data_IF_683985741859
#
_entry.id   IF_683985741859
#
_cell.length_a   1.000
_cell.length_b   1.000
_cell.length_c   1.000
_cell.angle_alpha   90.00
_cell.angle_beta   90.00
_cell.angle_gamma   90.00
#
_symmetry.space_group_name_H-M   'P 1'
#
loop_
_entity.id
_entity.type
_entity.pdbx_description
1 polymer ?
#
# COMPACT_ATOMS: atom_id res chain seq x y z
N UNK A 1 59.13 14.10 68.23
CA UNK A 1 58.65 14.75 66.61
C UNK A 1 58.31 13.71 65.88
N UNK A 2 56.50 13.87 65.97
CA UNK A 2 55.52 13.29 65.58
C UNK A 2 55.03 13.50 64.10
N UNK A 3 55.92 12.81 63.42
CA UNK A 3 55.19 12.59 61.69
C UNK A 3 54.29 11.80 61.34
N UNK A 4 53.17 12.89 61.06
CA UNK A 4 51.53 12.16 61.15
C UNK A 4 51.39 11.69 59.31
N UNK A 5 51.71 10.59 58.99
CA UNK A 5 51.31 10.20 57.91
C UNK A 5 49.80 10.10 57.38
N UNK A 6 49.39 10.81 56.45
CA UNK A 6 47.62 10.84 55.82
C UNK A 6 47.57 9.92 55.22
N UNK A 7 46.70 8.73 55.02
CA UNK A 7 46.51 7.95 53.90
C UNK A 7 45.76 8.56 52.49
N UNK A 8 46.20 8.58 51.49
CA UNK A 8 45.52 9.40 50.70
C UNK A 8 44.72 8.01 50.01
N UNK A 9 43.39 8.37 49.78
CA UNK A 9 42.01 7.92 49.58
C UNK A 9 42.46 7.50 47.81
N UNK A 10 42.80 6.50 47.46
CA UNK A 10 42.47 6.13 45.91
C UNK A 10 41.16 6.21 45.25
N UNK A 11 40.29 7.24 45.24
CA UNK A 11 38.93 7.28 44.36
C UNK A 11 38.99 6.19 42.75
N UNK A 12 38.59 4.99 43.32
CA UNK A 12 38.37 4.13 41.52
C UNK A 12 37.29 4.56 41.17
N UNK A 13 37.70 5.20 39.72
CA UNK A 13 36.33 5.65 39.26
C UNK A 13 35.81 4.08 37.82
N UNK A 14 35.19 3.51 38.54
CA UNK A 14 34.21 2.84 38.04
C UNK A 14 33.63 3.21 36.33
N UNK A 15 34.16 3.68 35.64
CA UNK A 15 33.90 3.79 33.87
C UNK A 15 32.95 2.40 33.81
N UNK A 16 31.59 2.84 34.28
CA UNK A 16 30.31 1.69 32.70
C UNK A 16 30.67 2.03 31.84
N UNK A 17 31.45 0.85 30.93
CA UNK A 17 31.22 1.38 29.08
C UNK A 17 29.83 0.49 29.33
N UNK A 18 28.82 1.30 29.34
CA UNK A 18 27.78 1.20 28.60
C UNK A 18 28.15 0.34 26.52
N UNK A 19 28.18 -0.71 26.65
CA UNK A 19 28.39 -1.30 25.20
C UNK A 19 26.81 -1.07 24.98
N UNK A 20 27.27 0.30 23.68
CA UNK A 20 26.52 0.19 22.59
C UNK A 20 26.21 -0.96 21.76
N UNK A 21 25.36 -1.65 21.96
CA UNK A 21 24.96 -3.13 20.85
C UNK A 21 25.29 -2.55 19.74
N UNK A 22 26.08 -3.11 19.14
CA UNK A 22 26.08 -3.18 17.32
C UNK A 22 25.41 -4.03 17.37
N UNK A 23 23.69 -3.08 16.59
CA UNK A 23 23.15 -4.22 15.48
C UNK A 23 23.93 -5.24 14.96
N UNK A 24 23.68 -6.62 15.28
CA UNK A 24 24.35 -7.04 14.69
C UNK A 24 24.27 -7.16 13.02
N UNK A 25 25.52 -7.21 12.36
CA UNK A 25 25.33 -7.12 10.60
C UNK A 25 24.30 -7.96 10.18
N UNK A 26 23.21 -8.23 10.32
CA UNK A 26 22.42 -9.37 9.41
C UNK A 26 22.10 -9.32 8.19
N UNK A 27 22.27 -10.19 7.29
CA UNK A 27 22.04 -10.16 5.96
C UNK A 27 21.18 -11.51 5.82
N UNK A 28 20.35 -11.96 4.79
CA UNK A 28 19.44 -12.53 4.36
C UNK A 28 20.67 -13.58 3.99
N UNK A 29 20.23 -15.54 4.57
CA UNK A 29 20.96 -16.40 4.75
C UNK A 29 21.89 -17.45 3.35
N UNK A 30 20.46 -16.12 2.42
CA UNK A 30 20.64 -16.70 1.04
C UNK A 30 20.08 -15.84 -0.17
N UNK A 31 19.75 -16.38 -1.36
CA UNK A 31 18.85 -15.60 -2.42
C UNK A 31 17.29 -15.22 -1.51
N UNK A 32 16.68 -14.04 -2.33
CA UNK A 32 15.52 -13.93 -1.30
C UNK A 32 14.65 -14.47 -2.97
N UNK A 33 13.45 -14.69 -2.35
CA UNK A 33 12.23 -15.03 -2.58
C UNK A 33 11.18 -13.63 -2.86
N UNK A 34 11.22 -13.18 -3.53
CA UNK A 34 10.49 -12.04 -3.73
C UNK A 34 9.45 -12.25 -4.52
N UNK A 35 7.86 -12.47 -4.22
CA UNK A 35 6.59 -12.38 -3.99
C UNK A 35 6.03 -11.12 -5.08
N UNK A 36 5.10 -11.60 -6.20
CA UNK A 36 4.80 -10.11 -6.65
C UNK A 36 3.04 -10.67 -6.73
N UNK A 37 2.03 -9.97 -5.94
CA UNK A 37 0.94 -10.47 -5.90
C UNK A 37 -0.06 -9.67 -7.18
N UNK A 38 0.37 -9.07 -7.91
CA UNK A 38 -0.25 -8.28 -9.11
C UNK A 38 0.01 -8.85 -10.69
N UNK A 39 -0.68 -8.30 -11.15
CA UNK A 39 -0.06 -8.55 -12.82
C UNK A 39 1.39 -7.66 -13.07
N UNK A 40 2.11 -8.53 -14.31
CA UNK A 40 3.11 -8.15 -14.34
C UNK A 40 2.91 -6.53 -15.45
N UNK A 41 3.89 -5.55 -15.41
CA UNK A 41 3.67 -4.09 -15.79
C UNK A 41 2.65 -3.22 -15.37
N UNK A 42 2.28 -3.41 -14.15
CA UNK A 42 1.44 -3.13 -13.14
C UNK A 42 2.14 -2.06 -12.29
N UNK A 43 1.69 -1.08 -11.51
CA UNK A 43 2.40 -0.22 -10.58
C UNK A 43 2.74 -1.15 -9.21
N UNK A 44 2.28 -1.81 -8.75
CA UNK A 44 2.92 -2.71 -7.79
C UNK A 44 4.01 -3.78 -8.23
N UNK A 45 3.91 -4.31 -9.36
CA UNK A 45 4.71 -5.25 -10.15
C UNK A 45 6.68 -4.08 -9.97
N UNK A 46 6.06 -3.24 -10.94
CA UNK A 46 7.18 -2.21 -11.34
C UNK A 46 7.98 -1.80 -9.89
N UNK A 47 6.66 -1.37 -9.00
CA UNK A 47 7.46 -0.66 -7.54
C UNK A 47 8.66 -1.98 -7.47
N UNK A 48 7.97 -3.21 -7.27
CA UNK A 48 8.60 -4.12 -6.75
C UNK A 48 10.01 -4.88 -7.54
N UNK A 49 10.19 -4.67 -8.55
CA UNK A 49 11.23 -5.01 -9.43
C UNK A 49 12.62 -3.73 -9.38
N UNK A 50 12.02 -2.54 -8.94
CA UNK A 50 12.78 -1.55 -9.35
C UNK A 50 12.72 -1.35 -7.41
N UNK A 51 12.43 -2.18 -6.68
CA UNK A 51 13.11 -1.63 -5.31
C UNK A 51 14.04 -2.75 -5.14
N UNK A 52 13.59 -4.47 -5.48
CA UNK A 52 14.26 -5.82 -5.41
C UNK A 52 15.87 -5.01 -6.63
N UNK A 53 16.00 -4.29 -7.53
CA UNK A 53 16.93 -3.79 -8.30
C UNK A 53 18.15 -2.93 -7.26
N UNK A 54 17.42 -1.88 -6.47
CA UNK A 54 18.02 -1.02 -5.87
C UNK A 54 18.79 -1.66 -4.82
N UNK A 55 17.84 -2.64 -4.02
CA UNK A 55 18.42 -3.51 -2.70
C UNK A 55 19.73 -3.93 -3.29
N UNK A 56 19.54 -4.65 -4.71
CA UNK A 56 21.11 -5.84 -4.86
C UNK A 56 21.74 -4.93 -5.40
N UNK A 57 21.66 -3.92 -5.97
CA UNK A 57 22.89 -2.26 -5.95
C UNK A 57 23.39 -2.08 -5.39
N UNK A 58 22.91 -2.14 -3.86
CA UNK A 58 23.09 -1.17 -2.75
C UNK A 58 23.47 -2.21 -1.58
N UNK A 59 23.33 -3.12 -1.49
CA UNK A 59 23.54 -4.37 -0.51
C UNK A 59 24.26 -5.48 -0.78
N UNK A 60 24.00 -6.27 -2.07
CA UNK A 60 25.15 -6.68 -2.95
C UNK A 60 23.86 -8.58 -3.21
N UNK A 61 22.62 -8.25 -2.03
CA UNK A 61 21.94 -9.08 -1.95
C UNK A 61 21.07 -9.58 -3.33
N UNK A 62 20.61 -10.92 -3.55
CA UNK A 62 20.12 -11.33 -4.68
C UNK A 62 19.08 -11.67 -4.42
N UNK A 63 17.84 -11.08 -5.27
CA UNK A 63 16.24 -10.81 -5.01
C UNK A 63 15.64 -11.97 -6.33
N UNK A 64 15.09 -12.82 -6.38
CA UNK A 64 14.41 -13.44 -7.51
C UNK A 64 13.06 -13.15 -7.70
N UNK A 65 12.27 -12.10 -7.92
CA UNK A 65 10.86 -11.95 -8.43
C UNK A 65 10.32 -13.25 -9.00
N UNK A 66 9.21 -13.51 -8.18
CA UNK A 66 8.47 -14.54 -8.95
C UNK A 66 6.83 -13.97 -9.05
N UNK A 67 5.92 -13.99 -10.21
CA UNK A 67 4.65 -13.64 -10.34
C UNK A 67 3.64 -14.44 -9.85
N UNK A 68 2.73 -14.04 -8.70
CA UNK A 68 1.85 -14.72 -7.96
C UNK A 68 0.74 -14.26 -7.68
N UNK A 69 0.14 -13.43 -8.96
CA UNK A 69 -1.13 -12.56 -9.02
C UNK A 69 -2.42 -13.45 -8.72
N UNK A 70 -3.37 -12.57 -8.58
CA UNK A 70 -4.96 -12.99 -8.48
C UNK A 70 -5.45 -12.64 -6.95
N UNK A 71 -6.62 -12.57 -7.00
CA UNK A 71 -7.69 -12.55 -5.52
C UNK A 71 -7.13 -11.35 -4.48
N UNK A 72 -6.80 -9.73 -5.68
CA UNK A 72 -6.85 -8.75 -4.55
C UNK A 72 -5.26 -9.22 -3.87
N UNK A 73 -4.03 -10.05 -4.16
CA UNK A 73 -2.84 -10.54 -3.47
C UNK A 73 -3.18 -11.94 -2.50
N UNK A 74 -4.46 -12.29 -2.09
CA UNK A 74 -4.10 -13.33 -1.58
C UNK A 74 -3.60 -14.39 -2.33
N UNK A 75 -3.70 -14.70 -3.33
CA UNK A 75 -2.87 -15.98 -3.99
C UNK A 75 -0.95 -15.78 -3.63
N UNK A 76 -0.52 -14.61 -3.48
CA UNK A 76 0.92 -14.26 -2.80
C UNK A 76 0.56 -14.48 -1.48
N UNK A 77 -0.30 -14.21 -0.54
CA UNK A 77 -0.35 -14.49 0.75
C UNK A 77 -0.57 -15.76 1.13
N UNK A 78 -1.25 -16.80 0.70
CA UNK A 78 -1.65 -18.05 0.48
C UNK A 78 0.14 -18.80 0.65
N UNK A 79 1.10 -18.38 -0.46
CA UNK A 79 2.54 -18.97 -0.73
C UNK A 79 3.07 -18.64 0.17
N UNK A 80 3.10 -17.13 0.61
CA UNK A 80 4.24 -16.44 1.47
C UNK A 80 4.05 -17.19 3.01
N UNK A 81 2.93 -17.18 3.15
CA UNK A 81 2.22 -17.97 4.68
C UNK A 81 3.19 -19.36 4.98
N UNK A 82 3.56 -20.06 3.75
CA UNK A 82 4.47 -21.60 4.08
C UNK A 82 5.34 -21.82 3.78
N UNK A 83 6.29 -20.14 3.38
CA UNK A 83 7.72 -20.07 3.35
C UNK A 83 8.39 -19.83 4.73
N UNK A 84 9.92 -19.77 5.08
CA UNK A 84 10.46 -19.90 6.04
C UNK A 84 10.58 -18.36 6.58
N UNK A 85 10.10 -18.05 7.78
CA UNK A 85 10.60 -16.77 8.38
C UNK A 85 11.59 -17.00 8.87
N UNK A 86 12.72 -16.68 7.96
CA UNK A 86 14.40 -16.45 7.85
C UNK A 86 14.40 -15.56 6.79
N UNK A 87 14.24 -14.37 6.69
CA UNK A 87 14.24 -13.43 5.61
C UNK A 87 14.82 -13.64 4.21
N UNK A 88 14.54 -14.95 3.79
CA UNK A 88 14.40 -15.58 2.47
C UNK A 88 13.80 -15.61 1.71
N UNK A 89 12.39 -14.83 2.35
CA UNK A 89 11.29 -14.90 1.08
C UNK A 89 10.61 -13.09 1.98
N UNK A 90 9.79 -12.74 1.39
CA UNK A 90 9.15 -11.83 0.86
C UNK A 90 8.07 -11.62 -0.24
N UNK A 91 7.00 -10.69 0.38
CA UNK A 91 6.32 -10.19 -1.17
C UNK A 91 5.63 -9.27 -1.05
N UNK A 92 5.35 -8.39 -2.17
CA UNK A 92 4.76 -6.66 -2.81
C UNK A 92 3.56 -7.73 -3.07
N UNK A 93 2.84 -6.50 -1.79
CA UNK A 93 1.41 -6.26 -1.89
C UNK A 93 0.50 -5.37 -1.95
N UNK A 94 -0.30 -5.07 -1.17
CA UNK A 94 -1.31 -3.52 -0.90
C UNK A 94 -1.68 -3.88 0.60
N UNK A 95 -1.88 -3.04 1.06
CA UNK A 95 -2.27 -2.86 2.80
C UNK A 95 -3.78 -4.00 2.58
N UNK A 96 -4.38 -3.08 1.80
CA UNK A 96 -6.05 -4.03 1.83
C UNK A 96 -5.83 -5.51 1.26
N UNK A 97 -4.74 -6.42 1.18
CA UNK A 97 -4.94 -7.82 1.12
C UNK A 97 -4.71 -7.90 2.25
N UNK A 98 -4.15 -7.66 3.49
CA UNK A 98 -4.02 -8.32 4.66
C UNK A 98 -5.22 -7.82 5.37
N UNK A 99 -5.76 -6.60 5.24
CA UNK A 99 -6.92 -5.72 6.26
C UNK A 99 -8.33 -6.10 5.76
N UNK A 100 -8.60 -5.92 4.52
CA UNK A 100 -9.73 -6.25 3.73
C UNK A 100 -9.98 -7.59 3.05
N UNK A 101 -9.39 -7.94 2.00
CA UNK A 101 -9.40 -9.31 1.30
C UNK A 101 -9.38 -10.08 2.42
N UNK A 102 -8.23 -10.47 3.39
CA UNK A 102 -8.35 -11.45 4.01
C UNK A 102 -9.36 -11.95 5.16
N UNK A 103 -9.70 -10.48 5.67
CA UNK A 103 -11.00 -10.52 6.56
C UNK A 103 -12.45 -10.85 5.51
N UNK A 104 -12.32 -10.65 4.65
CA UNK A 104 -13.69 -10.99 3.42
C UNK A 104 -13.74 -12.53 3.75
N UNK A 105 -12.98 -12.80 3.09
CA UNK A 105 -12.47 -14.44 2.97
C UNK A 105 -12.40 -15.34 4.66
N UNK A 106 -12.60 -14.96 5.10
CA UNK A 106 -12.28 -15.41 6.43
C UNK A 106 -11.50 -16.72 7.02
N UNK A 107 -10.15 -16.63 6.10
CA UNK A 107 -9.73 -17.57 6.00
C UNK A 107 -8.61 -17.54 7.29
N UNK A 108 -9.15 -18.07 8.52
CA UNK A 108 -7.65 -18.08 9.83
C UNK A 108 -5.89 -17.69 9.46
N UNK A 109 -5.54 -18.73 8.01
CA UNK A 109 -4.19 -19.06 7.64
C UNK A 109 -4.02 -17.52 7.21
N UNK A 110 -4.93 -16.37 6.49
CA UNK A 110 -4.54 -15.39 6.29
C UNK A 110 -4.45 -14.29 7.08
N UNK A 111 -4.96 -14.33 8.30
CA UNK A 111 -4.86 -13.24 9.27
C UNK A 111 -3.77 -12.38 9.48
N UNK A 112 -4.04 -11.46 9.88
CA UNK A 112 -2.72 -10.12 9.73
C UNK A 112 -1.66 -10.60 10.84
N UNK A 113 -1.85 -11.44 11.54
CA UNK A 113 -1.21 -11.92 12.90
C UNK A 113 -0.08 -13.18 12.31
N UNK A 114 -0.63 -13.67 10.72
CA UNK A 114 0.15 -14.45 10.04
C UNK A 114 1.52 -14.09 9.04
N UNK A 115 1.65 -12.56 9.82
CA UNK A 115 2.57 -12.27 8.36
C UNK A 115 3.47 -11.06 9.23
N UNK A 116 4.41 -10.46 8.69
CA UNK A 116 5.26 -9.86 9.18
C UNK A 116 5.37 -8.38 7.87
N UNK A 117 4.57 -7.38 8.39
CA UNK A 117 4.96 -6.03 7.74
C UNK A 117 6.03 -5.94 8.00
N UNK A 118 6.88 -5.44 6.87
CA UNK A 118 8.61 -4.54 6.52
C UNK A 118 8.05 -3.84 6.08
N UNK A 119 7.53 -3.02 5.27
CA UNK A 119 7.99 -1.29 5.10
C UNK A 119 6.65 -0.70 3.72
N UNK A 120 5.82 0.64 3.91
CA UNK A 120 4.93 0.90 2.69
C UNK A 120 6.20 1.38 1.83
N UNK A 121 5.90 1.43 0.42
CA UNK A 121 6.46 2.11 -0.33
C UNK A 121 6.11 3.65 -0.80
N UNK A 122 4.55 3.47 -1.15
CA UNK A 122 3.69 4.94 -1.17
C UNK A 122 2.39 4.65 -1.13
N UNK A 123 1.69 5.71 -0.51
CA UNK A 123 0.18 5.47 -0.95
C UNK A 123 -0.87 5.54 -2.04
N UNK A 124 -1.79 5.34 -1.69
CA UNK A 124 -2.63 4.99 -2.34
C UNK A 124 -3.00 6.80 -3.23
N UNK A 125 -2.84 6.79 -4.62
CA UNK A 125 -3.89 8.36 -5.07
C UNK A 125 -4.87 7.59 -6.07
N UNK A 126 -5.49 7.08 -4.75
CA UNK A 126 -6.85 6.47 -5.26
C UNK A 126 -7.68 7.73 -5.41
N UNK A 127 -8.30 7.67 -6.95
CA UNK A 127 -9.04 8.69 -7.47
C UNK A 127 -10.55 8.27 -8.04
N UNK A 128 -11.74 8.78 -8.02
CA UNK A 128 -12.71 8.29 -9.19
C UNK A 128 -12.60 9.12 -10.14
N UNK A 129 -12.27 8.44 -11.23
CA UNK A 129 -11.71 8.38 -12.24
C UNK A 129 -12.82 8.51 -13.15
N UNK A 130 -12.75 9.81 -14.33
CA UNK A 130 -13.80 9.65 -15.55
C UNK A 130 -12.98 10.76 -16.66
N UNK A 131 -13.55 9.98 -18.21
CA UNK A 131 -12.87 10.71 -18.82
C UNK A 131 -13.41 12.50 -19.32
N UNK A 132 -11.91 13.33 -19.32
CA UNK A 132 -12.39 14.54 -18.89
C UNK A 132 -13.32 14.87 -20.66
N UNK A 133 -13.75 16.44 -19.64
CA UNK A 133 -14.96 16.55 -20.97
C UNK A 133 -16.24 15.95 -21.24
N UNK A 134 -16.39 14.40 -20.87
CA UNK A 134 -17.21 13.70 -20.92
C UNK A 134 -18.68 13.76 -19.69
N UNK A 135 -19.59 13.17 -20.37
CA UNK A 135 -21.01 12.71 -19.71
C UNK A 135 -20.65 12.93 -17.94
N UNK A 136 -19.60 12.51 -17.67
CA UNK A 136 -19.51 12.03 -16.27
C UNK A 136 -18.23 12.46 -15.10
N UNK A 137 -17.72 13.62 -16.02
CA UNK A 137 -16.31 14.75 -15.51
C UNK A 137 -16.29 15.19 -14.14
N UNK A 138 -17.87 15.07 -13.74
CA UNK A 138 -17.77 15.50 -12.54
C UNK A 138 -19.30 15.23 -11.69
N UNK A 139 -18.34 15.08 -10.28
CA UNK A 139 -19.98 14.64 -9.51
C UNK A 139 -21.44 15.01 -9.75
N UNK A 140 -21.53 16.35 -10.04
CA UNK A 140 -22.96 16.98 -10.13
C UNK A 140 -23.46 16.28 -11.69
N UNK A 141 -22.32 15.97 -12.63
CA UNK A 141 -23.06 15.52 -13.82
C UNK A 141 -23.47 13.68 -13.83
N UNK A 142 -22.84 13.65 -12.61
CA UNK A 142 -22.73 11.72 -12.43
C UNK A 142 -24.60 11.96 -11.94
N UNK A 143 -24.77 12.90 -10.88
CA UNK A 143 -26.10 12.92 -9.97
C UNK A 143 -27.00 13.17 -10.96
N UNK A 144 -26.75 14.53 -12.53
CA UNK A 144 -27.71 14.74 -12.90
C UNK A 144 -28.21 13.33 -14.30
N UNK A 145 -27.02 12.42 -14.71
CA UNK A 145 -27.42 11.96 -15.45
C UNK A 145 -28.08 10.22 -14.58
N UNK A 146 -28.17 9.97 -13.11
CA UNK A 146 -28.79 9.44 -12.62
C UNK A 146 -30.12 9.71 -12.11
N UNK A 147 -30.49 11.02 -11.80
CA UNK A 147 -31.74 11.28 -11.67
C UNK A 147 -31.99 11.31 -12.99
N UNK A 148 -31.42 11.18 -14.16
CA UNK A 148 -32.09 11.13 -15.59
C UNK A 148 -32.47 9.43 -16.21
N UNK A 149 -32.06 8.90 -15.53
CA UNK A 149 -32.41 8.03 -15.52
C UNK A 149 -30.87 6.81 -16.21
N UNK A 150 -29.97 7.80 -16.71
CA UNK A 150 -29.02 6.96 -17.20
C UNK A 150 -28.52 5.74 -16.57
N UNK A 151 -28.08 4.59 -16.60
CA UNK A 151 -27.56 3.81 -16.04
C UNK A 151 -25.87 4.19 -16.12
N UNK A 152 -25.35 4.12 -15.18
CA UNK A 152 -24.26 4.22 -14.81
C UNK A 152 -23.06 3.13 -14.14
N UNK A 153 -21.96 2.71 -15.20
CA UNK A 153 -21.66 1.98 -15.35
C UNK A 153 -19.94 2.21 -14.38
N UNK A 154 -19.54 1.50 -13.32
CA UNK A 154 -18.61 2.06 -12.24
C UNK A 154 -17.56 0.58 -12.29
N UNK A 155 -16.70 1.18 -12.69
CA UNK A 155 -15.63 0.15 -12.74
C UNK A 155 -14.74 0.07 -11.32
N UNK A 156 -14.81 -0.98 -11.09
CA UNK A 156 -14.08 -1.73 -10.01
C UNK A 156 -12.67 -2.48 -10.35
N UNK A 157 -11.17 -2.35 -9.38
CA UNK A 157 -10.96 -3.40 -9.50
C UNK A 157 -10.40 -4.79 -8.31
N UNK A 158 -11.09 -4.37 -7.32
CA UNK A 158 -10.91 -5.23 -6.16
C UNK A 158 -12.77 -5.22 -5.32
N UNK A 159 -12.62 -6.42 -4.40
CA UNK A 159 -13.67 -6.34 -3.69
C UNK A 159 -14.17 -4.88 -2.76
N UNK A 160 -13.05 -4.52 -2.10
CA UNK A 160 -13.04 -3.46 -1.31
C UNK A 160 -13.58 -2.39 -1.95
N UNK A 161 -12.82 -2.44 -3.54
CA UNK A 161 -13.67 -0.75 -4.04
C UNK A 161 -15.31 -1.02 -4.75
N UNK A 162 -15.50 -2.52 -4.83
CA UNK A 162 -16.91 -2.41 -5.10
C UNK A 162 -17.64 -2.28 -3.69
N UNK A 163 -17.48 -2.63 -2.90
CA UNK A 163 -17.90 -2.52 -1.95
C UNK A 163 -18.08 -0.99 -1.55
N UNK A 164 -17.13 -0.11 -1.69
CA UNK A 164 -17.08 1.30 -1.53
C UNK A 164 -17.77 2.05 -2.69
N UNK A 165 -17.76 1.13 -3.47
CA UNK A 165 -19.19 1.86 -4.77
C UNK A 165 -20.24 1.54 -4.23
N UNK A 166 -20.87 0.44 -4.18
CA UNK A 166 -22.31 0.48 -3.78
C UNK A 166 -22.65 0.92 -2.13
N UNK A 167 -21.41 1.33 -1.41
CA UNK A 167 -22.00 1.86 -0.16
C UNK A 167 -22.42 3.38 -0.90
N UNK A 168 -21.41 3.98 -1.43
CA UNK A 168 -21.36 5.45 -2.15
C UNK A 168 -23.26 5.20 -2.67
N UNK A 169 -23.26 4.29 -3.81
CA UNK A 169 -24.95 4.32 -4.02
C UNK A 169 -25.66 3.91 -3.22
N UNK A 170 -25.96 3.34 -2.20
CA UNK A 170 -26.56 3.54 -0.85
C UNK A 170 -26.86 4.78 -0.27
N UNK A 171 -25.99 5.34 -0.04
CA UNK A 171 -25.67 6.64 0.40
C UNK A 171 -26.22 8.32 0.32
N UNK A 172 -26.07 7.71 -1.58
CA UNK A 172 -26.53 8.88 -3.04
C UNK A 172 -27.60 8.45 -3.37
N UNK A 173 -28.40 7.33 -3.39
CA UNK A 173 -29.38 6.93 -3.92
C UNK A 173 -29.23 6.75 -5.56
N UNK A 174 -28.06 6.22 -5.72
CA UNK A 174 -27.51 6.41 -7.09
C UNK A 174 -27.54 4.28 -7.55
N UNK A 175 -28.10 4.11 -7.81
CA UNK A 175 -27.69 2.96 -8.94
C UNK A 175 -26.74 2.36 -9.44
N UNK A 176 -25.48 2.21 -9.32
CA UNK A 176 -24.50 1.99 -9.69
C UNK A 176 -24.34 0.33 -10.66
N UNK A 177 -23.97 0.38 -11.95
CA UNK A 177 -23.67 -0.66 -12.06
C UNK A 177 -22.36 -0.84 -11.75
N UNK A 178 -22.02 -1.97 -11.06
CA UNK A 178 -20.97 -2.60 -10.75
C UNK A 178 -20.36 -3.29 -11.34
N UNK A 179 -18.54 -3.12 -12.60
CA UNK A 179 -18.21 -3.52 -13.36
C UNK A 179 -16.85 -4.11 -12.41
N UNK A 180 -16.38 -5.21 -12.75
CA UNK A 180 -15.30 -6.01 -11.77
C UNK A 180 -13.91 -6.23 -13.32
N UNK A 181 -12.97 -4.96 -13.02
CA UNK A 181 -11.91 -5.56 -14.18
C UNK A 181 -10.77 -5.83 -13.94
N UNK A 182 -9.59 -5.81 -14.85
CA UNK A 182 -8.27 -5.97 -13.50
C UNK A 182 -7.27 -4.95 -13.36
N UNK A 183 -7.17 -4.69 -12.26
CA UNK A 183 -6.54 -3.71 -12.22
C UNK A 183 -6.74 -2.05 -12.75
N UNK A 184 -6.30 -1.04 -12.51
CA UNK A 184 -5.98 0.09 -12.55
C UNK A 184 -6.09 0.36 -14.04
N UNK A 185 -5.51 -0.31 -14.31
CA UNK A 185 -5.24 -0.17 -16.32
C UNK A 185 -6.69 -0.81 -16.90
N UNK A 186 -7.25 -1.89 -16.34
CA UNK A 186 -8.38 -2.27 -17.01
C UNK A 186 -9.62 -1.08 -16.38
N UNK A 187 -9.21 -0.81 -15.62
CA UNK A 187 -10.57 0.83 -15.32
C UNK A 187 -10.37 1.45 -16.10
N UNK A 188 -8.75 1.95 -16.91
CA UNK A 188 -8.78 3.00 -17.34
C UNK A 188 -8.86 2.56 -19.07
N UNK A 189 -8.40 1.54 -19.25
CA UNK A 189 -8.90 0.89 -20.87
C UNK A 189 -10.31 0.83 -21.07
N UNK A 190 -11.31 0.74 -19.83
CA UNK A 190 -12.51 0.65 -19.75
C UNK A 190 -13.21 2.05 -20.08
N UNK A 191 -12.48 2.92 -19.88
CA UNK A 191 -12.85 4.36 -19.77
C UNK A 191 -13.05 4.81 -21.23
N UNK A 192 -11.74 4.63 -21.43
CA UNK A 192 -11.12 4.73 -23.13
C UNK A 192 -12.00 3.86 -24.35
N UNK A 193 -12.32 3.02 -23.50
CA UNK A 193 -12.96 2.24 -24.89
C UNK A 193 -14.64 2.68 -24.37
N UNK A 194 -15.23 3.36 -23.29
CA UNK A 194 -16.47 3.42 -23.45
C UNK A 194 -17.31 2.56 -22.55
N UNK A 195 -16.22 1.41 -22.47
CA UNK A 195 -17.18 0.12 -21.54
C UNK A 195 -17.87 0.90 -20.43
N UNK A 196 -16.72 1.35 -19.51
CA UNK A 196 -17.27 1.88 -18.07
C UNK A 196 -17.36 3.65 -18.74
N UNK A 197 -17.61 3.79 -17.43
CA UNK A 197 -18.31 5.59 -17.21
C UNK A 197 -17.59 6.26 -15.92
N UNK A 198 -16.97 5.53 -15.18
CA UNK A 198 -16.52 6.24 -13.79
C UNK A 198 -15.85 4.46 -12.89
N UNK A 199 -14.79 5.22 -12.49
CA UNK A 199 -14.05 4.13 -11.49
C UNK A 199 -13.00 4.66 -10.83
N UNK A 200 -12.86 3.25 -9.94
CA UNK A 200 -11.68 3.56 -8.93
C UNK A 200 -10.25 3.53 -9.73
N UNK A 201 -9.23 4.30 -9.36
CA UNK A 201 -7.54 4.11 -9.95
C UNK A 201 -6.85 4.98 -8.75
N UNK A 202 -6.03 4.30 -8.56
CA UNK A 202 -4.96 4.48 -7.22
C UNK A 202 -3.58 4.58 -7.81
N UNK A 203 -3.70 5.51 -8.60
CA UNK A 203 -2.25 5.82 -8.72
C UNK A 203 -1.71 6.21 -10.81
N UNK A 204 -2.56 5.14 -11.19
CA UNK A 204 -2.10 4.85 -12.61
C UNK A 204 -2.64 5.69 -13.50
N UNK A 205 -3.74 6.64 -13.33
CA UNK A 205 -4.82 7.80 -13.68
C UNK A 205 -3.54 9.10 -14.17
N UNK A 206 -2.51 9.27 -12.91
CA UNK A 206 -1.74 10.54 -12.74
C UNK A 206 -1.22 11.15 -14.71
N UNK A 207 -0.44 9.91 -14.78
CA UNK A 207 -0.58 10.78 -16.36
C UNK A 207 -1.50 11.22 -17.24
N UNK A 208 -2.81 10.71 -17.28
CA UNK A 208 -3.40 10.91 -17.95
C UNK A 208 -4.45 11.80 -17.75
N UNK A 209 -4.43 12.16 -16.05
CA UNK A 209 -5.04 13.31 -15.55
C UNK A 209 -4.41 14.46 -15.75
N UNK A 210 -2.56 14.43 -16.05
CA UNK A 210 -1.63 15.78 -16.30
C UNK A 210 -1.76 15.94 -17.52
N UNK A 211 -2.28 14.95 -18.59
CA UNK A 211 -2.61 15.21 -19.81
C UNK A 211 -4.23 15.82 -19.93
N UNK A 212 -4.54 15.29 -19.30
CA UNK A 212 -5.90 16.42 -19.51
C UNK A 212 -7.12 15.50 -20.29
N UNK A 213 -6.91 14.25 -20.29
CA UNK A 213 -7.38 12.78 -21.08
C UNK A 213 -8.33 12.69 -20.08
N UNK A 214 -7.96 12.41 -18.52
CA UNK A 214 -9.24 11.98 -17.76
C UNK A 214 -9.05 12.93 -16.46
N UNK A 215 -10.15 12.60 -15.52
CA UNK A 215 -10.32 13.61 -14.36
C UNK A 215 -10.43 12.88 -13.29
N UNK A 216 -9.80 13.46 -12.10
CA UNK A 216 -10.60 12.74 -11.15
C UNK A 216 -11.41 13.57 -10.49
N UNK A 217 -12.50 13.07 -10.07
CA UNK A 217 -14.35 13.74 -9.35
C UNK A 217 -14.30 14.18 -8.69
N UNK A 218 -13.80 12.82 -7.72
CA UNK A 218 -13.52 13.13 -6.27
C UNK A 218 -11.89 12.21 -6.00
N UNK A 219 -11.52 12.63 -4.40
CA UNK A 219 -10.55 11.21 -3.88
C UNK A 219 -11.17 10.60 -3.16
N UNK A 220 -10.62 9.24 -3.29
CA UNK A 220 -10.54 8.33 -2.53
C UNK A 220 -10.23 8.05 -1.07
N UNK A 221 -8.88 9.30 -0.80
CA UNK A 221 -8.12 9.08 0.38
C UNK A 221 -8.34 10.04 1.26
N UNK A 222 -7.88 10.45 2.49
CA UNK A 222 -8.01 11.37 3.14
C UNK A 222 -6.72 12.66 2.72
N UNK A 223 -6.18 12.78 2.29
CA UNK A 223 -4.82 13.00 1.81
C UNK A 223 -5.35 13.99 0.15
N UNK A 224 -5.58 15.24 -0.29
CA UNK A 224 -5.71 15.66 -1.32
C UNK A 224 -4.50 14.70 -2.34
N UNK A 225 -4.92 14.81 -3.20
CA UNK A 225 -4.64 13.72 -4.02
C UNK A 225 -3.64 14.83 -4.74
N UNK A 226 -2.22 14.55 -5.44
CA UNK A 226 -1.33 15.15 -5.85
C UNK A 226 -1.31 15.49 -7.46
N UNK A 227 -2.46 15.38 -8.23
CA UNK A 227 -2.38 15.69 -9.28
C UNK A 227 -3.77 17.28 -9.24
N UNK A 228 -4.21 16.23 -8.31
CA UNK A 228 -5.82 17.60 -8.18
C UNK A 228 -6.27 17.51 -6.85
N UNK A 229 -4.76 18.43 -6.24
CA UNK A 229 -5.59 18.44 -4.70
C UNK A 229 -7.00 19.09 -4.69
N UNK A 230 -7.57 19.86 -5.28
CA UNK A 230 -8.68 20.39 -5.18
C UNK A 230 -9.84 19.40 -5.37
N UNK A 231 -9.79 18.15 -5.71
CA UNK A 231 -10.89 17.04 -5.78
C UNK A 231 -11.47 16.97 -4.56
N UNK A 232 -12.86 17.04 -4.50
CA UNK A 232 -13.50 16.67 -3.26
C UNK A 232 -13.07 15.51 -2.73
N UNK A 233 -13.61 15.48 -1.39
CA UNK A 233 -13.33 14.32 -0.51
C UNK A 233 -14.50 12.72 -0.99
N UNK A 234 -14.21 11.86 -1.31
CA UNK A 234 -15.27 10.80 -1.20
C UNK A 234 -16.77 11.18 -0.44
N UNK A 235 -16.63 11.50 1.23
CA UNK A 235 -16.70 11.22 2.23
C UNK A 235 -17.62 12.85 2.06
N UNK A 236 -17.41 13.60 0.88
CA UNK A 236 -18.05 15.37 0.78
C UNK A 236 -19.43 14.83 -0.27
N UNK A 237 -19.63 13.74 -0.67
CA UNK A 237 -20.10 12.74 -1.90
C UNK A 237 -21.58 12.00 -0.97
N UNK A 238 -21.05 11.52 0.02
CA UNK A 238 -21.76 11.12 1.46
C UNK A 238 -21.36 9.27 1.38
N UNK A 239 -19.76 9.14 1.33
CA UNK A 239 -19.39 8.01 1.50
C UNK A 239 -19.14 8.36 3.31
N UNK A 240 -18.98 7.02 4.38
CA UNK A 240 -18.75 7.27 5.45
C UNK A 240 -17.00 6.33 5.51
N UNK A 241 -16.81 6.26 3.91
CA UNK A 241 -15.35 5.48 4.51
C UNK A 241 -14.29 6.12 3.73
N UNK A 242 -13.53 5.56 3.16
CA UNK A 242 -11.86 6.16 2.81
C UNK A 242 -11.40 4.81 1.46
N UNK A 243 -10.98 4.88 0.47
CA UNK A 243 -10.09 4.17 -0.08
C UNK A 243 -8.43 4.36 0.30
N UNK A 244 -8.47 4.83 1.69
CA UNK A 244 -6.60 4.45 2.02
C UNK A 244 -6.32 3.44 1.63
N UNK A 245 -4.94 3.75 1.67
CA UNK A 245 -3.95 2.48 1.29
C UNK A 245 -2.62 2.51 1.29
N UNK A 246 -1.98 1.34 1.21
CA UNK A 246 -0.72 1.51 0.91
C UNK A 246 0.15 0.48 -0.36
N UNK A 247 1.03 0.16 -1.23
CA UNK A 247 1.80 -0.33 -1.85
C UNK A 247 2.93 -0.59 -0.71
N UNK A 248 3.41 -2.24 0.16
CA UNK A 248 3.81 -2.39 1.07
C UNK A 248 4.58 -4.12 0.74
N UNK A 249 5.49 -4.34 1.42
CA UNK A 249 6.40 -5.35 1.81
C UNK A 249 5.56 -6.45 2.93
N UNK A 250 5.62 -7.54 2.86
CA UNK A 250 5.31 -8.39 4.21
C UNK A 250 6.09 -9.80 4.50
N UNK A 251 6.28 -10.35 5.13
CA UNK A 251 7.54 -11.41 5.34
C UNK A 251 6.24 -12.39 6.08
N UNK A 252 6.73 -13.79 5.77
CA UNK A 252 6.39 -14.74 6.59
C UNK A 252 5.82 -14.43 8.27
N UNK A 253 4.96 -14.53 8.95
CA UNK A 253 5.15 -14.65 10.80
C UNK A 253 6.08 -14.50 11.48
N UNK A 254 6.34 -14.18 12.53
CA UNK A 254 7.29 -14.80 13.53
C UNK A 254 9.34 -14.89 13.32
N UNK A 255 9.04 -13.79 11.83
CA UNK A 255 10.66 -12.98 11.27
C UNK A 255 11.51 -12.23 12.52
N UNK A 256 12.20 -12.80 12.62
CA UNK A 256 13.22 -12.03 13.43
C UNK A 256 13.13 -10.33 13.45
N UNK A 257 12.94 -9.73 14.70
CA UNK A 257 12.87 -8.43 14.74
C UNK A 257 14.41 -7.58 14.12
N UNK A 258 15.66 -8.01 13.94
CA UNK A 258 16.33 -7.54 14.26
C UNK A 258 16.64 -7.89 12.30
N UNK A 259 16.20 -9.29 10.97
CA UNK A 259 15.48 -9.31 10.11
C UNK A 259 14.60 -8.49 9.91
N UNK A 260 13.47 -8.06 10.49
CA UNK A 260 12.27 -7.12 9.73
C UNK A 260 12.89 -5.79 9.69
N UNK A 261 13.83 -5.30 10.96
CA UNK A 261 14.44 -4.13 10.94
C UNK A 261 15.45 -3.65 9.57
N UNK A 262 16.07 -4.84 9.35
CA UNK A 262 17.11 -4.53 7.68
C UNK A 262 16.54 -4.85 6.84
N UNK A 263 15.16 -5.48 6.45
CA UNK A 263 14.82 -6.25 5.59
C UNK A 263 13.89 -4.69 5.33
N UNK A 264 13.18 -4.34 6.18
CA UNK A 264 12.44 -2.89 6.29
C UNK A 264 13.47 -1.39 5.63
N UNK A 265 14.18 -1.50 6.65
CA UNK A 265 15.42 -0.20 6.18
C UNK A 265 15.94 -0.17 4.69
N UNK A 266 16.47 -1.35 4.36
CA UNK A 266 16.78 -1.82 2.81
C UNK A 266 15.67 -1.33 1.71
N UNK A 267 14.96 -1.90 2.36
CA UNK A 267 13.16 -0.54 0.96
C UNK A 267 13.23 0.42 1.22
N UNK A 268 13.23 1.13 2.23
CA UNK A 268 13.18 2.02 2.42
C UNK A 268 14.00 3.30 2.06
N UNK A 269 15.56 2.71 2.54
CA UNK A 269 16.74 3.20 1.52
C UNK A 269 16.70 3.35 -0.02
N UNK A 270 16.27 2.09 -0.47
CA UNK A 270 16.14 2.31 -1.94
C UNK A 270 14.42 3.22 -2.42
N UNK A 271 13.43 3.09 -1.74
CA UNK A 271 12.23 4.29 -2.31
C UNK A 271 12.71 5.68 -1.70
N UNK A 272 13.56 5.94 -0.65
CA UNK A 272 13.62 7.33 -0.10
C UNK A 272 14.67 7.99 -0.79
N UNK A 273 15.68 6.87 -1.73
CA UNK A 273 17.02 7.72 -2.64
C UNK A 273 16.54 7.78 -3.68
N UNK A 274 16.66 9.90 -4.04
CA UNK A 274 16.45 10.04 -5.15
C UNK A 274 16.90 9.59 -6.30
N UNK A 275 18.30 9.70 -5.88
CA UNK A 275 19.15 8.84 -7.48
C UNK A 275 18.70 7.54 -7.58
N UNK A 276 17.82 6.35 -7.48
CA UNK A 276 17.15 5.71 -7.64
C UNK A 276 15.56 5.42 -8.90
N UNK A 277 15.68 4.57 -9.86
CA UNK A 277 14.61 4.48 -10.19
C UNK A 277 13.35 4.27 -9.50
N UNK A 278 13.36 3.69 -8.40
CA UNK A 278 12.18 2.99 -7.43
C UNK A 278 11.96 4.81 -6.74
N UNK A 279 12.19 5.70 -6.50
CA UNK A 279 11.96 6.89 -6.39
C UNK A 279 11.39 7.34 -7.42
N UNK A 280 11.98 7.77 -8.41
CA UNK A 280 11.73 8.47 -9.40
C UNK A 280 10.03 7.70 -9.96
N UNK A 281 9.87 6.40 -10.12
CA UNK A 281 8.50 5.97 -10.48
C UNK A 281 7.52 6.45 -9.05
N UNK A 282 7.94 6.51 -7.65
CA UNK A 282 7.06 6.81 -6.54
C UNK A 282 6.89 8.20 -6.89
N UNK A 283 7.69 9.29 -7.28
CA UNK A 283 7.49 10.80 -7.56
C UNK A 283 6.47 11.06 -8.58
N UNK A 284 6.74 10.20 -9.85
CA UNK A 284 5.97 10.52 -10.68
C UNK A 284 4.75 9.96 -10.66
N UNK A 285 4.31 8.55 -10.27
CA UNK A 285 3.39 7.76 -10.45
C UNK A 285 2.44 7.50 -9.35
N UNK A 286 2.81 8.34 -7.85
CA UNK A 286 2.31 7.75 -6.78
C UNK A 286 2.34 9.53 -5.54
N UNK A 287 2.54 10.60 -5.93
CA UNK A 287 2.78 11.55 -5.30
C UNK A 287 4.16 11.64 -4.55
N UNK A 288 5.29 10.40 -5.16
CA UNK A 288 5.88 10.61 -3.82
C UNK A 288 6.23 9.20 -2.97
N UNK A 289 7.85 8.78 -1.87
CA UNK A 289 7.45 7.76 -1.42
C UNK A 289 6.84 8.34 0.00
N UNK A 290 6.48 6.98 0.15
CA UNK A 290 5.35 6.86 1.73
C UNK A 290 5.81 6.14 2.58
N UNK A 291 7.11 5.72 2.95
CA UNK A 291 7.43 5.00 4.14
C UNK A 291 7.39 4.85 5.63
N UNK A 292 6.74 3.68 5.70
CA UNK A 292 6.35 3.39 6.94
C UNK A 292 7.06 1.93 7.23
N UNK A 293 7.48 1.30 8.76
CA UNK A 293 8.25 0.33 9.18
C UNK A 293 8.26 0.52 10.68
N UNK A 294 8.67 -0.66 10.90
CA UNK A 294 8.45 -1.16 12.33
C UNK A 294 6.99 -0.77 13.17
N UNK A 295 6.78 -0.24 14.31
CA UNK A 295 5.93 0.03 15.14
C UNK A 295 4.72 1.44 14.20
N UNK A 296 5.09 2.53 13.77
CA UNK A 296 4.41 3.23 12.67
C UNK A 296 3.61 2.43 11.89
N UNK A 297 3.96 1.51 11.09
CA UNK A 297 3.86 0.89 10.02
C UNK A 297 2.35 -0.35 10.69
N UNK A 298 3.03 -1.16 12.14
CA UNK A 298 1.78 -1.98 13.05
C UNK A 298 0.87 -0.89 13.27
N UNK A 299 0.72 -0.58 13.63
CA UNK A 299 -0.16 1.13 14.37
C UNK A 299 -1.49 1.21 13.20
N UNK A 300 -0.18 1.57 11.92
CA UNK A 300 -1.27 2.10 10.75
C UNK A 300 -2.39 0.83 10.13
N UNK A 301 -1.43 -0.89 10.19
CA UNK A 301 -2.07 -1.70 9.81
C UNK A 301 -3.44 -2.26 10.84
N UNK A 302 -3.10 -2.12 12.14
CA UNK A 302 -4.04 -1.97 13.00
C UNK A 302 -5.04 -1.35 13.30
N UNK A 303 -4.83 -0.03 12.47
CA UNK A 303 -6.09 0.83 12.21
C UNK A 303 -6.96 0.45 11.05
N UNK A 304 -5.82 0.24 9.92
CA UNK A 304 -6.68 0.05 8.41
C UNK A 304 -7.25 -1.33 8.70
N UNK A 305 -7.02 -1.97 9.64
CA UNK A 305 -7.77 -3.42 9.97
C UNK A 305 -9.48 -3.31 10.50
N UNK A 306 -9.00 -2.52 11.64
CA UNK A 306 -10.34 -1.65 11.98
C UNK A 306 -11.16 -1.27 10.92
N UNK A 307 -10.54 -0.25 10.14
CA UNK A 307 -11.54 0.52 9.25
C UNK A 307 -12.13 -0.36 8.32
N UNK A 308 -11.51 -1.63 7.81
CA UNK A 308 -11.89 -2.65 7.18
C UNK A 308 -13.07 -3.34 7.14
N UNK A 309 -12.88 -3.77 8.90
CA UNK A 309 -14.04 -4.45 9.38
C UNK A 309 -15.21 -3.68 9.51
N UNK A 310 -14.93 -1.93 9.56
CA UNK A 310 -16.63 -1.67 9.32
C UNK A 310 -17.23 -1.50 8.53
N UNK A 311 -16.17 -1.09 7.15
CA UNK A 311 -16.51 -1.17 5.69
C UNK A 311 -17.29 -2.31 5.44
N UNK A 312 -16.73 -3.70 5.99
CA UNK A 312 -17.47 -5.14 5.80
C UNK A 312 -18.81 -5.10 6.52
N UNK A 313 -18.74 -4.37 7.60
CA UNK A 313 -19.64 -4.89 8.41
C UNK A 313 -21.51 -4.10 7.61
N UNK A 314 -20.70 -2.70 7.25
CA UNK A 314 -21.92 -1.44 6.86
C UNK A 314 -22.83 -2.32 5.52
N UNK A 315 -21.47 -2.96 4.72
CA UNK A 315 -21.96 -3.66 3.28
C UNK A 315 -22.87 -4.90 3.77
N UNK A 316 -22.39 -5.37 4.93
CA UNK A 316 -23.45 -6.62 5.07
C UNK A 316 -24.81 -6.72 5.92
N UNK A 317 -25.12 -5.14 6.28
CA UNK A 317 -26.38 -5.13 7.17
C UNK A 317 -27.34 -4.49 5.59
#
# INVERSE_FOLDING_TARGET
MNIFLKPLLAASVLISSTSVGQAEDWAPPGPITMYVGFAAGGGADTQARLIAQGIEEKYGWTIIPQQLPGNSGLTLATELVKAPADGTAFGMVVSETLTYSAQAVGDPALQLDKFTALATTAEFQSGLVAMAGGAFDSWDKVKAAAEAGTPIRFATASDRQADMAWHLGQKTGIDFNIVEVRGGAGVMDGLRGGDVDIGWVAGAQSKSVRQGEMTNIARGIKAPLADTPDAPAITDLGSDFYLDGYFMFIAPGGLDPVAREVLGNAIRAVAEDSATEANALLTKGFGGPSVRTGEDLDTYMAEANAAAAALIKAVSE
#
